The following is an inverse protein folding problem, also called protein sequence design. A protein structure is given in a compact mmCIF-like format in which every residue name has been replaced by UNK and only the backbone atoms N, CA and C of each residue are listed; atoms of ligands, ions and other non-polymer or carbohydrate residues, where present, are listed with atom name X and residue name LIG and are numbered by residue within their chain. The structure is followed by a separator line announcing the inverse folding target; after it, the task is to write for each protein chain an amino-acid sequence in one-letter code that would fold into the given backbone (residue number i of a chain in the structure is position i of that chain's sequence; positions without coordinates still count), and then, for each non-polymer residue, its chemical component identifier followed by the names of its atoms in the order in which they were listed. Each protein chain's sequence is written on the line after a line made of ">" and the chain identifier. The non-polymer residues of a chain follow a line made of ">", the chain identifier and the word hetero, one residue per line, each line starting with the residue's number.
data_IF_113268330030
#
_entry.id   IF_113268330030
#
_cell.length_a   1.000
_cell.length_b   1.000
_cell.length_c   1.000
_cell.angle_alpha   90.00
_cell.angle_beta   90.00
_cell.angle_gamma   90.00
#
_symmetry.space_group_name_H-M   'P 1'
#
loop_
_entity.id
_entity.type
_entity.pdbx_description
1 polymer ?
#
# COMPACT_ATOMS: atom_id res chain seq x y z
N UNK A 1 -19.41 14.60 -83.16
CA UNK A 1 -21.50 14.46 -83.76
C UNK A 1 -21.82 13.52 -81.96
N UNK A 2 -22.57 13.76 -81.16
CA UNK A 2 -23.05 15.31 -80.30
C UNK A 2 -22.98 15.27 -79.17
N UNK A 3 -22.35 16.99 -79.00
CA UNK A 3 -23.09 17.64 -77.48
C UNK A 3 -23.27 16.78 -76.49
N UNK A 4 -23.04 16.99 -75.43
CA UNK A 4 -23.27 18.68 -74.93
C UNK A 4 -22.26 18.68 -73.46
N UNK A 5 -22.41 20.34 -73.51
CA UNK A 5 -21.81 21.66 -72.31
C UNK A 5 -22.45 21.51 -71.62
N UNK A 6 -21.50 22.25 -70.32
CA UNK A 6 -21.45 22.79 -69.10
C UNK A 6 -20.61 22.96 -68.24
N UNK A 7 -19.87 23.98 -67.94
CA UNK A 7 -20.05 25.36 -67.53
C UNK A 7 -19.81 25.65 -66.11
N UNK A 8 -18.69 25.90 -66.09
CA UNK A 8 -18.41 26.39 -64.41
C UNK A 8 -19.21 27.52 -64.41
N UNK A 9 -20.14 27.82 -63.11
CA UNK A 9 -20.31 28.88 -62.46
C UNK A 9 -19.75 29.14 -61.08
N UNK A 10 -19.42 30.17 -60.63
CA UNK A 10 -19.15 30.71 -59.65
C UNK A 10 -20.00 31.49 -58.75
N UNK A 11 -20.68 30.51 -57.05
CA UNK A 11 -21.23 31.21 -56.19
C UNK A 11 -20.35 31.64 -55.27
N UNK A 12 -20.38 32.83 -54.82
CA UNK A 12 -20.26 33.79 -53.68
C UNK A 12 -21.54 33.63 -52.62
N UNK A 13 -20.69 33.05 -51.61
CA UNK A 13 -21.71 32.86 -50.15
C UNK A 13 -21.27 34.15 -49.43
N UNK A 14 -22.00 34.73 -48.55
CA UNK A 14 -21.46 36.04 -47.80
C UNK A 14 -20.84 35.43 -46.57
N UNK A 15 -20.04 35.68 -45.90
CA UNK A 15 -19.46 36.46 -44.88
C UNK A 15 -20.52 36.79 -43.51
N UNK A 16 -21.13 36.42 -42.26
CA UNK A 16 -21.95 36.85 -41.63
C UNK A 16 -20.93 36.72 -40.33
N UNK A 17 -20.04 36.84 -39.60
CA UNK A 17 -19.42 36.30 -38.46
C UNK A 17 -20.40 37.35 -37.01
N UNK A 18 -21.02 37.20 -36.20
CA UNK A 18 -21.15 37.76 -35.36
C UNK A 18 -20.20 37.37 -34.22
N UNK A 19 -19.93 38.82 -33.87
CA UNK A 19 -18.22 39.01 -32.89
C UNK A 19 -18.12 38.38 -31.53
N UNK A 20 -17.54 36.98 -31.92
CA UNK A 20 -16.81 36.35 -30.92
C UNK A 20 -17.09 37.37 -29.08
N UNK A 21 -17.75 37.49 -28.45
CA UNK A 21 -17.96 37.61 -27.16
C UNK A 21 -16.52 36.84 -26.58
N UNK A 22 -15.58 37.66 -25.99
CA UNK A 22 -14.20 36.51 -25.28
C UNK A 22 -14.60 36.70 -24.07
N UNK A 23 -15.53 35.91 -23.80
CA UNK A 23 -15.79 35.53 -22.36
C UNK A 23 -15.18 34.16 -21.58
N UNK A 24 -13.56 34.90 -21.13
CA UNK A 24 -12.79 34.08 -20.38
C UNK A 24 -13.49 33.47 -19.14
N UNK A 25 -13.71 32.50 -19.55
CA UNK A 25 -14.50 31.68 -18.38
C UNK A 25 -13.24 31.60 -16.99
N UNK A 26 -12.64 31.99 -15.99
CA UNK A 26 -11.98 32.29 -14.82
C UNK A 26 -12.72 30.92 -14.18
N UNK A 27 -11.86 29.71 -14.60
CA UNK A 27 -12.42 28.64 -13.72
C UNK A 27 -12.06 29.21 -12.54
N UNK A 28 -13.12 29.01 -11.47
CA UNK A 28 -12.92 29.06 -10.11
C UNK A 28 -11.73 27.98 -9.51
N UNK A 29 -10.86 28.76 -9.03
CA UNK A 29 -9.76 28.17 -7.98
C UNK A 29 -10.17 27.22 -7.15
N UNK A 30 -10.48 25.94 -6.71
CA UNK A 30 -11.04 25.13 -5.88
C UNK A 30 -10.88 26.05 -4.45
N UNK A 31 -11.31 26.38 -3.47
CA UNK A 31 -11.87 26.91 -2.62
C UNK A 31 -10.51 25.82 -1.32
N UNK A 32 -9.84 26.50 -0.62
CA UNK A 32 -9.41 25.42 0.34
C UNK A 32 -10.32 25.17 1.12
N UNK A 33 -10.15 23.95 1.63
CA UNK A 33 -11.49 23.73 2.67
C UNK A 33 -11.92 24.64 3.77
N UNK A 34 -12.75 25.17 4.15
CA UNK A 34 -12.88 26.09 5.77
C UNK A 34 -12.38 25.17 7.01
N UNK A 35 -11.83 26.23 7.59
CA UNK A 35 -11.22 25.89 8.56
C UNK A 35 -11.75 24.96 9.86
N UNK A 36 -13.22 24.88 9.60
CA UNK A 36 -14.01 23.62 10.59
C UNK A 36 -14.01 21.99 9.76
N UNK A 37 -14.01 22.01 8.61
CA UNK A 37 -13.86 20.32 7.57
C UNK A 37 -13.27 19.53 7.95
N UNK A 38 -12.42 19.73 8.67
CA UNK A 38 -11.23 18.95 8.96
C UNK A 38 -11.10 18.45 10.58
N UNK A 39 -11.22 19.21 11.43
CA UNK A 39 -12.18 19.16 13.14
C UNK A 39 -12.58 17.97 13.37
N UNK A 40 -13.42 17.69 12.75
CA UNK A 40 -14.44 16.13 12.90
C UNK A 40 -13.37 15.28 13.17
N UNK A 41 -12.35 15.06 11.74
CA UNK A 41 -11.36 13.80 11.35
C UNK A 41 -10.66 13.74 12.51
N UNK A 42 -9.59 14.96 12.98
CA UNK A 42 -8.68 14.99 13.31
C UNK A 42 -8.52 14.81 15.29
N UNK A 43 -9.29 13.76 15.48
CA UNK A 43 -9.52 13.61 16.60
C UNK A 43 -9.10 12.71 17.61
N UNK A 44 -8.29 12.98 18.53
CA UNK A 44 -7.90 11.81 19.54
C UNK A 44 -9.01 11.41 20.25
N UNK A 45 -10.06 11.27 20.26
CA UNK A 45 -11.34 11.06 21.23
C UNK A 45 -11.30 9.28 21.36
N UNK A 46 -10.96 8.84 20.05
CA UNK A 46 -11.33 7.38 19.82
C UNK A 46 -9.82 6.77 19.99
N UNK A 47 -8.72 7.82 20.21
CA UNK A 47 -7.46 6.93 20.15
C UNK A 47 -6.70 7.48 21.58
N UNK A 48 -7.26 6.44 22.28
CA UNK A 48 -6.58 6.76 23.78
C UNK A 48 -4.75 6.43 23.84
N UNK A 49 -4.46 6.86 25.00
CA UNK A 49 -2.55 6.82 25.16
C UNK A 49 -2.30 5.30 25.57
N UNK A 50 -3.69 4.77 25.80
CA UNK A 50 -3.13 2.83 25.61
C UNK A 50 -3.12 2.38 24.84
N UNK A 51 -3.40 2.97 23.51
CA UNK A 51 -3.16 2.81 22.14
C UNK A 51 -1.37 2.46 21.81
N UNK A 52 -1.37 3.97 22.11
CA UNK A 52 0.44 4.20 21.95
C UNK A 52 1.10 3.15 22.40
N UNK A 53 0.44 2.97 24.25
CA UNK A 53 1.71 1.90 24.69
C UNK A 53 1.31 0.61 24.09
N UNK A 54 0.61 -0.03 23.77
CA UNK A 54 0.14 -1.58 23.17
C UNK A 54 0.87 -1.19 21.92
N UNK A 55 0.69 -0.21 20.88
CA UNK A 55 1.77 -0.54 19.53
C UNK A 55 3.08 -0.43 20.04
N UNK A 56 3.51 0.73 20.84
CA UNK A 56 5.16 0.44 21.80
C UNK A 56 5.67 -0.93 21.66
N UNK A 57 4.78 -1.35 22.93
CA UNK A 57 4.96 -2.35 23.63
C UNK A 57 5.44 -3.40 22.49
N UNK A 58 4.55 -4.01 21.82
CA UNK A 58 4.54 -4.85 20.83
C UNK A 58 5.45 -4.81 19.53
N UNK A 59 6.20 -3.52 19.09
CA UNK A 59 7.29 -3.51 18.23
C UNK A 59 8.73 -3.54 19.27
N UNK A 60 8.81 -3.38 20.25
CA UNK A 60 10.30 -3.55 20.56
C UNK A 60 10.95 -2.45 20.38
N UNK A 61 12.00 -2.49 19.70
CA UNK A 61 13.19 -1.49 19.18
C UNK A 61 12.72 -0.49 18.35
N UNK A 62 11.84 -0.40 17.74
CA UNK A 62 11.21 0.41 16.42
C UNK A 62 11.00 1.35 16.82
N UNK A 63 10.73 1.99 18.11
CA UNK A 63 9.79 2.90 18.49
C UNK A 63 10.36 4.00 19.91
N UNK A 64 11.75 4.03 19.65
CA UNK A 64 12.65 4.25 20.87
C UNK A 64 12.64 5.86 21.39
N UNK A 65 13.08 6.51 20.51
CA UNK A 65 12.89 7.84 20.46
C UNK A 65 12.48 8.46 21.83
N UNK A 66 10.85 8.70 21.99
CA UNK A 66 10.00 8.90 22.55
C UNK A 66 9.79 7.91 23.83
N UNK A 67 9.10 8.23 24.84
CA UNK A 67 7.95 7.23 25.80
C UNK A 67 6.50 7.70 25.32
N UNK A 68 5.80 6.15 25.32
CA UNK A 68 4.21 6.58 24.61
C UNK A 68 3.42 8.18 25.00
N UNK A 69 3.99 8.01 26.25
CA UNK A 69 3.47 9.62 27.14
C UNK A 69 3.59 11.06 25.95
N UNK A 70 4.87 10.65 25.87
CA UNK A 70 5.59 11.53 24.94
C UNK A 70 5.12 11.43 23.37
N UNK A 71 4.41 10.66 22.62
CA UNK A 71 4.16 10.47 21.12
C UNK A 71 3.09 11.12 21.66
N UNK A 72 2.29 10.46 22.34
CA UNK A 72 0.84 10.69 22.57
C UNK A 72 0.60 12.40 22.62
N UNK A 73 1.64 13.14 23.65
CA UNK A 73 1.33 14.98 23.83
C UNK A 73 1.58 15.32 22.25
N UNK A 74 3.09 14.32 21.40
CA UNK A 74 3.09 15.26 20.19
C UNK A 74 1.83 15.10 18.85
N UNK A 75 0.86 13.64 19.55
CA UNK A 75 0.09 13.93 18.74
C UNK A 75 -1.57 14.73 18.97
N UNK A 76 -1.43 15.16 20.25
CA UNK A 76 -2.46 16.51 20.79
C UNK A 76 -2.40 17.63 20.21
N UNK A 77 -0.94 18.19 20.47
CA UNK A 77 0.03 19.21 19.65
C UNK A 77 -0.62 19.33 18.17
N UNK A 78 -0.47 18.15 17.21
CA UNK A 78 -0.48 18.31 16.08
C UNK A 78 -2.67 18.16 15.87
N UNK A 79 -2.68 18.01 16.64
CA UNK A 79 -4.35 18.06 16.37
C UNK A 79 -4.49 19.26 16.98
N UNK A 80 -4.16 20.02 17.86
CA UNK A 80 -4.48 21.54 18.06
C UNK A 80 -3.84 22.05 16.85
N UNK A 81 -3.06 21.98 16.48
CA UNK A 81 -2.30 22.93 15.27
C UNK A 81 -3.35 23.06 13.74
N UNK A 82 -3.82 21.67 13.79
CA UNK A 82 -4.94 21.55 12.73
C UNK A 82 -6.21 22.37 13.68
N UNK A 83 -6.53 22.17 14.43
CA UNK A 83 -7.80 23.23 15.00
C UNK A 83 -7.44 24.26 15.42
N UNK A 84 -6.13 24.88 14.94
CA UNK A 84 -6.10 26.29 15.07
C UNK A 84 -5.70 26.34 13.67
N UNK A 85 -5.91 26.11 12.37
CA UNK A 85 -6.41 26.60 10.95
C UNK A 85 -5.22 25.84 10.17
N UNK A 86 -4.16 24.96 10.68
CA UNK A 86 -3.27 24.46 9.74
C UNK A 86 -3.93 23.19 9.04
N UNK A 87 -3.52 23.37 7.93
CA UNK A 87 -3.43 22.36 6.78
C UNK A 87 -2.96 21.14 7.76
N UNK A 88 -3.78 19.61 7.60
CA UNK A 88 -3.90 18.52 7.53
C UNK A 88 -2.27 18.44 7.11
N UNK A 89 -1.94 18.41 5.74
CA UNK A 89 -1.10 17.73 5.00
C UNK A 89 0.03 18.19 4.77
N UNK A 90 0.39 19.88 5.17
CA UNK A 90 1.65 20.51 5.74
C UNK A 90 1.70 21.17 6.74
N UNK A 91 1.32 20.46 8.02
CA UNK A 91 1.70 21.19 9.78
C UNK A 91 2.87 21.25 9.55
N UNK A 92 3.12 22.40 10.14
CA UNK A 92 4.71 22.53 10.39
C UNK A 92 4.91 23.74 11.79
N UNK A 93 6.12 22.96 12.63
CA UNK A 93 6.07 23.59 13.91
C UNK A 93 7.35 23.54 13.92
N UNK A 94 7.48 25.25 14.06
CA UNK A 94 8.41 26.50 14.32
C UNK A 94 8.80 26.42 16.12
N UNK A 95 10.01 26.79 16.12
CA UNK A 95 10.82 27.34 17.39
C UNK A 95 10.61 26.50 18.65
N UNK A 96 10.06 26.63 19.92
CA UNK A 96 10.20 25.65 21.41
C UNK A 96 9.35 24.41 21.27
N UNK A 97 8.01 24.89 20.13
CA UNK A 97 7.16 24.25 19.90
C UNK A 97 7.22 22.85 18.56
N UNK A 98 8.65 22.95 17.90
CA UNK A 98 8.89 21.87 17.15
C UNK A 98 8.67 20.39 17.28
N UNK A 99 7.62 19.91 16.45
CA UNK A 99 7.94 18.37 16.78
C UNK A 99 8.88 17.80 15.80
N UNK A 100 10.26 17.04 15.70
CA UNK A 100 10.97 16.87 14.71
C UNK A 100 10.80 15.83 13.61
N UNK A 101 10.93 15.63 12.80
CA UNK A 101 10.45 15.28 11.15
C UNK A 101 10.55 13.85 11.03
N UNK A 102 11.35 13.16 12.52
CA UNK A 102 11.39 11.55 12.74
C UNK A 102 10.47 11.24 13.28
N UNK A 103 10.01 11.77 14.61
CA UNK A 103 8.89 12.12 15.12
C UNK A 103 7.75 12.24 14.98
N UNK A 104 7.22 12.84 13.49
CA UNK A 104 6.03 13.01 13.08
C UNK A 104 6.11 11.27 11.98
N UNK A 105 7.26 10.69 11.70
CA UNK A 105 7.33 9.95 10.49
C UNK A 105 6.91 8.30 11.84
N UNK A 106 7.69 8.54 12.83
CA UNK A 106 7.37 7.67 13.70
C UNK A 106 5.48 7.53 14.38
N UNK A 107 5.33 8.83 15.17
CA UNK A 107 4.04 8.89 14.94
C UNK A 107 3.32 8.35 14.03
N UNK A 108 3.09 8.66 12.51
CA UNK A 108 2.21 8.20 11.69
C UNK A 108 2.11 6.55 11.98
N UNK A 109 3.55 6.02 11.92
CA UNK A 109 3.67 4.42 11.55
C UNK A 109 3.10 3.85 12.96
N UNK A 110 3.18 4.32 14.43
CA UNK A 110 2.10 4.03 15.35
C UNK A 110 1.04 4.18 15.35
N UNK A 111 0.21 5.25 14.62
CA UNK A 111 -0.77 6.00 14.15
C UNK A 111 -1.77 5.09 13.10
N UNK A 112 -1.03 4.31 12.41
CA UNK A 112 -1.01 3.22 10.95
C UNK A 112 -1.50 1.78 11.33
N UNK A 113 -0.60 1.77 12.97
CA UNK A 113 -0.67 0.40 13.67
C UNK A 113 -2.23 0.05 14.20
N UNK A 114 -2.72 1.15 14.82
CA UNK A 114 -3.70 1.22 15.69
C UNK A 114 -5.10 0.95 14.59
N UNK A 115 -5.77 -0.22 14.93
CA UNK A 115 -7.05 -0.77 14.15
C UNK A 115 -8.16 -0.16 14.93
N UNK A 116 -9.27 0.23 14.37
CA UNK A 116 -10.65 -0.01 14.70
C UNK A 116 -10.94 2.02 13.92
N UNK A 117 -10.47 2.99 14.96
CA UNK A 117 -10.79 4.54 14.63
C UNK A 117 -9.99 5.03 13.21
N UNK A 118 -11.50 5.51 12.21
CA UNK A 118 -11.00 5.56 10.94
C UNK A 118 -10.03 7.28 11.19
N UNK A 119 -10.11 8.09 12.16
CA UNK A 119 -9.08 8.73 12.86
C UNK A 119 -7.75 8.60 12.81
N UNK A 120 -7.31 7.53 13.08
CA UNK A 120 -6.14 7.03 13.23
C UNK A 120 -5.44 6.86 11.62
N UNK A 121 -6.00 6.16 10.59
CA UNK A 121 -5.45 5.95 9.60
C UNK A 121 -5.41 7.67 8.63
N UNK A 122 -6.47 8.39 9.42
CA UNK A 122 -6.28 9.88 8.48
C UNK A 122 -5.08 10.47 9.39
N UNK A 123 -4.63 10.34 10.58
CA UNK A 123 -3.57 10.75 11.56
C UNK A 123 -2.32 10.16 10.48
N UNK A 124 -2.43 8.96 10.39
CA UNK A 124 -1.03 8.86 9.65
C UNK A 124 -0.75 9.48 8.01
N UNK A 125 -1.47 9.20 7.82
CA UNK A 125 -1.76 10.13 6.34
C UNK A 125 -1.03 11.63 6.37
N UNK A 126 -1.90 12.16 7.17
CA UNK A 126 -1.35 13.56 7.48
C UNK A 126 -0.52 14.05 8.12
N UNK A 127 0.14 13.43 9.25
CA UNK A 127 1.67 12.93 9.58
C UNK A 127 2.64 12.53 9.03
N UNK A 128 2.87 11.51 7.90
CA UNK A 128 3.31 11.52 6.80
C UNK A 128 3.55 12.22 5.82
N UNK A 129 2.15 13.00 5.31
CA UNK A 129 2.38 13.98 4.59
C UNK A 129 2.72 15.18 4.69
N UNK A 130 2.95 15.98 5.94
CA UNK A 130 3.53 16.96 7.16
C UNK A 130 4.81 16.05 6.59
N UNK A 131 5.12 15.85 7.05
CA UNK A 131 6.72 15.19 7.13
C UNK A 131 7.54 14.95 5.92
N UNK A 132 6.59 14.42 4.88
CA UNK A 132 7.22 14.25 3.24
C UNK A 132 7.08 16.10 3.20
N UNK A 133 6.15 17.03 3.43
CA UNK A 133 6.52 18.37 3.40
C UNK A 133 7.66 19.10 3.67
N UNK A 134 8.23 18.63 4.73
CA UNK A 134 9.52 18.90 5.41
C UNK A 134 10.51 18.39 4.46
N UNK A 135 10.45 17.25 3.38
CA UNK A 135 11.92 16.70 2.70
C UNK A 135 11.99 15.30 3.48
N UNK A 136 11.34 14.82 4.47
CA UNK A 136 11.46 14.16 5.31
C UNK A 136 11.71 12.52 4.61
N UNK A 137 12.35 11.60 3.53
CA UNK A 137 12.33 10.67 2.51
C UNK A 137 11.65 9.56 3.34
N UNK A 138 11.75 9.14 4.35
CA UNK A 138 11.30 8.17 4.65
C UNK A 138 9.23 7.91 4.75
N UNK A 139 8.65 9.49 5.25
CA UNK A 139 7.75 9.74 5.47
C UNK A 139 7.00 9.62 4.01
N UNK A 140 7.83 9.89 2.83
CA UNK A 140 7.62 10.45 0.91
C UNK A 140 7.31 8.86 1.11
N UNK A 141 8.30 8.11 0.84
CA UNK A 141 8.22 6.69 0.75
C UNK A 141 6.97 5.98 1.57
N UNK A 142 7.00 5.98 2.68
CA UNK A 142 5.94 5.42 3.55
C UNK A 142 4.52 5.73 2.82
N UNK A 143 4.36 6.79 2.83
CA UNK A 143 2.98 7.73 2.31
C UNK A 143 2.92 7.37 0.62
N UNK A 144 3.76 7.18 -0.04
CA UNK A 144 3.38 5.94 -1.34
C UNK A 144 2.94 5.15 -1.57
N UNK A 145 3.71 3.99 -1.16
CA UNK A 145 3.63 2.77 -0.67
C UNK A 145 2.33 2.47 -0.08
N UNK A 146 1.48 3.11 1.07
CA UNK A 146 0.15 3.04 1.64
C UNK A 146 -0.97 3.33 0.53
N UNK A 147 -0.32 4.47 -0.33
CA UNK A 147 -1.61 5.04 -1.57
C UNK A 147 -1.47 4.15 -2.38
N UNK A 148 -0.24 3.22 -3.07
CA UNK A 148 0.11 2.62 -4.04
C UNK A 148 -1.02 1.10 -3.76
N UNK A 149 -0.85 0.71 -2.33
CA UNK A 149 -1.46 -0.16 -1.89
C UNK A 149 -3.38 -0.29 -1.70
N UNK A 150 -3.49 0.85 -1.22
CA UNK A 150 -5.19 1.32 -1.32
C UNK A 150 -5.30 1.70 -2.37
N UNK A 151 -4.82 1.94 -3.83
CA UNK A 151 -5.02 2.28 -4.82
C UNK A 151 -5.74 3.39 -4.71
N UNK A 152 -5.22 4.27 -3.80
CA UNK A 152 -5.45 6.18 -4.25
C UNK A 152 -4.64 6.43 -4.63
N UNK A 153 -3.44 5.87 -4.64
CA UNK A 153 -1.85 6.68 -5.35
C UNK A 153 -2.73 7.38 -7.16
N UNK A 154 -2.27 8.45 -7.26
CA UNK A 154 -2.81 9.50 -8.46
C UNK A 154 -4.47 9.98 -8.09
N UNK A 155 -5.28 9.71 -7.21
CA UNK A 155 -5.99 9.85 -7.15
C UNK A 155 -7.03 11.16 -5.65
N UNK A 156 -5.52 11.61 -5.23
CA UNK A 156 -6.04 12.29 -3.88
C UNK A 156 -5.34 13.95 -4.43
N UNK A 157 -5.94 15.09 -4.62
CA UNK A 157 -5.15 16.02 -5.23
C UNK A 157 -4.58 16.64 -3.86
N UNK A 158 -5.18 16.23 -3.25
CA UNK A 158 -3.91 17.48 -1.36
C UNK A 158 -2.92 16.68 -1.27
N UNK A 159 -2.74 15.15 -1.81
CA UNK A 159 -1.61 14.21 -1.94
C UNK A 159 -0.33 14.85 -3.03
N UNK A 160 -0.76 15.33 -4.02
CA UNK A 160 -0.16 15.18 -5.06
C UNK A 160 1.36 15.90 -5.12
N UNK A 161 1.88 16.80 -4.28
CA UNK A 161 3.55 16.75 -3.70
C UNK A 161 4.17 15.80 -3.22
N UNK A 162 3.74 14.82 -2.38
CA UNK A 162 4.10 13.62 -1.92
C UNK A 162 4.42 12.49 -3.05
N UNK A 163 2.89 12.92 -3.42
CA UNK A 163 3.86 11.68 -4.96
C UNK A 163 4.52 12.62 -6.32
N UNK A 164 4.64 13.89 -6.25
CA UNK A 164 5.71 14.49 -7.14
C UNK A 164 6.70 14.05 -6.57
N UNK A 165 7.23 14.43 -5.00
CA UNK A 165 8.47 13.63 -4.40
C UNK A 165 8.89 12.66 -4.68
N UNK A 166 7.72 11.45 -4.46
CA UNK A 166 8.27 10.34 -4.48
C UNK A 166 8.77 10.68 -6.34
N UNK A 167 7.89 10.47 -6.90
CA UNK A 167 8.41 10.69 -8.57
C UNK A 167 9.92 10.97 -8.64
N UNK A 168 10.46 12.19 -8.21
CA UNK A 168 12.01 12.83 -8.17
C UNK A 168 12.35 11.63 -7.62
N UNK A 169 12.50 10.91 -6.31
CA UNK A 169 13.36 9.85 -5.97
C UNK A 169 13.36 8.72 -6.91
N UNK A 170 12.57 8.53 -7.42
CA UNK A 170 12.64 7.24 -8.55
C UNK A 170 13.26 7.80 -9.72
N UNK A 171 12.75 8.82 -10.57
CA UNK A 171 13.67 9.62 -11.48
C UNK A 171 15.39 9.70 -11.61
N UNK A 172 15.35 9.74 -10.04
CA UNK A 172 17.21 9.59 -9.30
C UNK A 172 18.04 8.23 -9.97
N UNK A 173 16.92 6.89 -9.80
CA UNK A 173 17.56 5.75 -10.13
C UNK A 173 18.52 5.25 -9.01
N UNK A 174 18.78 6.02 -8.06
CA UNK A 174 19.76 5.73 -7.06
C UNK A 174 19.18 4.99 -5.65
N UNK A 175 17.99 5.33 -5.21
CA UNK A 175 16.80 5.15 -4.50
C UNK A 175 16.63 3.66 -4.61
N UNK A 176 16.39 2.83 -3.54
CA UNK A 176 16.89 0.84 -4.02
C UNK A 176 14.94 0.94 -3.33
N UNK A 177 14.49 1.65 -2.50
CA UNK A 177 13.45 1.91 -1.82
C UNK A 177 12.40 2.48 -2.56
N UNK A 178 12.57 3.44 -2.98
CA UNK A 178 11.67 4.23 -3.84
C UNK A 178 11.47 3.29 -5.29
N UNK A 179 12.98 2.62 -6.06
CA UNK A 179 12.63 1.76 -7.03
C UNK A 179 11.29 0.80 -6.43
N UNK A 180 11.87 -0.03 -5.58
CA UNK A 180 11.52 -0.80 -5.16
C UNK A 180 9.62 -1.01 -5.22
N UNK A 181 8.98 0.46 -4.16
CA UNK A 181 8.04 1.37 -3.97
C UNK A 181 7.13 1.21 -5.49
N UNK A 182 7.82 2.35 -6.60
CA UNK A 182 7.79 1.75 -8.60
C UNK A 182 7.02 0.38 -8.38
N UNK A 183 8.11 -0.43 -8.77
CA UNK A 183 7.84 -1.73 -8.52
C UNK A 183 6.54 -2.20 -8.31
N UNK A 184 6.23 -1.95 -7.08
CA UNK A 184 4.61 -2.75 -6.55
C UNK A 184 3.81 -1.70 -7.57
N UNK A 185 4.03 -0.47 -7.60
CA UNK A 185 3.10 0.76 -8.48
C UNK A 185 2.86 -0.08 -9.98
N UNK A 186 3.90 -0.19 -10.28
CA UNK A 186 3.92 -1.09 -11.88
C UNK A 186 3.10 -2.55 -12.10
N UNK A 187 3.29 -3.43 -10.87
CA UNK A 187 2.99 -4.79 -10.46
C UNK A 187 1.14 -3.57 -10.45
N UNK A 188 0.57 -3.37 -9.39
CA UNK A 188 -0.39 -3.35 -8.97
C UNK A 188 -1.28 -2.31 -10.44
N UNK A 189 -1.04 -2.28 -11.44
CA UNK A 189 -1.05 -1.08 -12.86
C UNK A 189 -1.44 -2.68 -13.79
N UNK A 190 -0.88 -3.81 -13.52
CA UNK A 190 -0.68 -5.01 -14.07
C UNK A 190 0.65 -4.73 -15.50
N UNK A 191 1.48 -4.03 -15.15
CA UNK A 191 2.73 -3.73 -15.91
C UNK A 191 3.82 -4.87 -15.69
N UNK A 192 3.75 -6.11 -15.69
CA UNK A 192 4.55 -7.27 -14.79
C UNK A 192 6.09 -6.94 -15.09
N UNK A 193 6.28 -6.96 -16.79
CA UNK A 193 7.53 -7.18 -17.25
C UNK A 193 8.07 -6.27 -16.86
N UNK A 194 7.74 -4.88 -16.98
CA UNK A 194 8.58 -3.40 -16.27
C UNK A 194 8.53 -3.21 -14.88
N UNK A 195 7.94 -4.01 -13.83
CA UNK A 195 7.79 -4.15 -12.81
C UNK A 195 9.30 -4.73 -12.18
N UNK A 196 9.10 -6.51 -13.19
CA UNK A 196 10.05 -6.79 -12.71
C UNK A 196 11.63 -6.11 -13.23
N UNK A 197 12.18 -5.58 -14.39
CA UNK A 197 13.01 -4.65 -14.64
C UNK A 197 12.72 -3.90 -13.30
N UNK A 198 12.49 -2.89 -13.17
CA UNK A 198 12.06 -1.93 -12.07
C UNK A 198 12.64 -2.76 -10.42
N UNK A 199 12.05 -3.30 -10.30
CA UNK A 199 12.56 -4.59 -8.95
C UNK A 199 14.29 -4.99 -8.96
N UNK A 200 14.49 -5.57 -10.43
CA UNK A 200 15.31 -5.64 -10.15
C UNK A 200 16.54 -4.63 -10.48
N UNK A 201 16.29 -3.60 -11.26
CA UNK A 201 16.86 -2.42 -10.85
C UNK A 201 17.39 -1.85 -9.02
N UNK A 202 16.42 -2.00 -8.62
CA UNK A 202 16.41 -1.54 -6.90
C UNK A 202 17.23 -2.72 -6.54
N UNK A 203 17.40 -3.55 -6.82
CA UNK A 203 18.63 -4.79 -5.97
C UNK A 203 19.81 -5.06 -6.50
N UNK A 204 20.20 -4.17 -7.76
CA UNK A 204 21.52 -3.88 -8.05
C UNK A 204 21.61 -2.33 -7.87
N UNK A 205 21.01 -1.45 -7.04
CA UNK A 205 21.31 -0.12 -6.83
C UNK A 205 22.37 -0.36 -6.02
N UNK A 206 23.75 0.18 -6.15
CA UNK A 206 24.77 0.96 -4.95
C UNK A 206 24.55 1.54 -4.20
N UNK A 207 23.96 1.26 -2.90
CA UNK A 207 23.36 1.80 -1.85
C UNK A 207 23.75 1.68 -0.77
N UNK A 208 23.94 2.14 -0.05
CA UNK A 208 24.45 1.93 1.51
C UNK A 208 23.51 1.47 2.55
N UNK A 209 21.98 1.79 2.24
CA UNK A 209 20.55 1.20 2.47
C UNK A 209 20.07 0.49 1.69
N UNK A 210 19.37 -0.24 1.99
CA UNK A 210 17.92 -0.71 1.32
C UNK A 210 17.15 -1.53 1.93
N UNK A 211 16.33 -0.76 2.64
CA UNK A 211 15.79 -1.22 4.15
C UNK A 211 14.16 -2.41 3.63
N UNK A 212 13.87 -1.82 2.39
CA UNK A 212 13.08 -2.75 1.79
C UNK A 212 13.43 -4.12 0.56
N UNK A 213 14.48 -4.31 1.46
CA UNK A 213 15.05 -5.51 -0.05
C UNK A 213 14.00 -6.82 0.09
N UNK A 214 13.68 -7.23 1.66
CA UNK A 214 12.89 -8.62 1.49
C UNK A 214 11.49 -8.50 1.02
N UNK A 215 10.97 -6.67 0.66
CA UNK A 215 9.86 -6.73 -0.04
C UNK A 215 10.09 -6.55 -1.22
N UNK A 216 11.12 -5.62 -1.71
CA UNK A 216 11.27 -5.59 -3.06
C UNK A 216 11.06 -7.11 -3.88
N UNK A 217 11.84 -8.00 -3.42
CA UNK A 217 12.13 -9.16 -3.69
C UNK A 217 10.73 -10.34 -3.50
N UNK A 218 9.79 -9.91 -2.73
CA UNK A 218 8.41 -10.63 -2.60
C UNK A 218 7.94 -10.01 -3.81
N UNK A 219 7.57 -9.12 -3.93
CA UNK A 219 7.10 -8.13 -5.22
C UNK A 219 7.46 -8.96 -6.20
N UNK A 220 9.18 -8.53 -6.50
CA UNK A 220 9.67 -9.69 -7.41
C UNK A 220 8.92 -10.94 -8.10
N UNK A 221 8.88 -11.83 -7.02
CA UNK A 221 8.67 -12.93 -6.94
C UNK A 221 6.98 -13.13 -7.49
N UNK A 222 6.31 -11.70 -6.63
CA UNK A 222 4.54 -11.57 -7.71
C UNK A 222 4.82 -11.85 -8.61
N UNK A 223 5.60 -10.73 -9.22
CA UNK A 223 5.61 -10.25 -10.60
C UNK A 223 5.84 -11.32 -11.78
N UNK A 224 6.61 -12.03 -11.36
CA UNK A 224 7.62 -13.72 -12.22
C UNK A 224 6.10 -14.44 -12.28
N UNK A 225 5.67 -14.71 -11.15
CA UNK A 225 4.80 -15.35 -11.18
C UNK A 225 3.63 -14.94 -11.86
N UNK A 226 3.16 -13.74 -12.13
CA UNK A 226 2.27 -13.00 -12.77
C UNK A 226 2.64 -13.22 -14.44
N UNK A 227 3.80 -13.17 -14.71
CA UNK A 227 4.49 -13.77 -16.12
C UNK A 227 4.77 -15.05 -16.27
N UNK A 228 4.34 -16.29 -15.11
CA UNK A 228 4.77 -17.13 -15.79
C UNK A 228 5.86 -17.62 -15.51
N UNK A 229 6.60 -17.11 -15.03
CA UNK A 229 8.21 -17.18 -14.61
C UNK A 229 7.80 -18.28 -13.55
N UNK A 230 7.54 -19.38 -12.99
CA UNK A 230 7.41 -20.08 -12.07
C UNK A 230 8.68 -20.26 -11.51
N UNK A 231 9.89 -20.97 -12.20
CA UNK A 231 11.11 -21.65 -11.24
C UNK A 231 11.60 -20.45 -10.79
N UNK A 232 11.85 -18.98 -11.53
CA UNK A 232 12.56 -18.04 -10.92
C UNK A 232 11.78 -17.25 -10.10
N UNK A 233 10.58 -17.43 -9.53
CA UNK A 233 9.47 -16.97 -8.62
C UNK A 233 9.60 -17.53 -7.53
N UNK A 234 10.12 -18.80 -7.88
CA UNK A 234 9.91 -20.22 -6.59
C UNK A 234 11.00 -19.90 -6.10
N UNK A 235 12.22 -19.67 -6.61
CA UNK A 235 13.58 -19.70 -5.99
C UNK A 235 13.89 -18.33 -4.75
N UNK A 236 13.56 -17.17 -5.72
CA UNK A 236 13.24 -15.55 -4.82
C UNK A 236 12.29 -15.85 -3.37
N UNK A 237 11.49 -17.20 -3.71
CA UNK A 237 10.31 -16.66 -2.36
C UNK A 237 10.74 -17.64 -1.40
N UNK A 238 11.22 -18.93 -2.18
CA UNK A 238 11.97 -20.17 -0.92
C UNK A 238 12.87 -19.66 -0.13
N UNK A 239 14.14 -18.18 -0.60
CA UNK A 239 14.86 -17.87 -0.10
C UNK A 239 14.23 -17.32 0.80
N UNK A 240 12.83 -16.18 0.57
CA UNK A 240 12.09 -15.50 1.79
C UNK A 240 11.68 -15.79 3.00
N UNK A 241 10.84 -17.50 2.30
CA UNK A 241 10.39 -17.92 3.28
C UNK A 241 11.44 -18.40 4.28
N UNK A 242 12.76 -18.85 3.73
CA UNK A 242 13.76 -19.38 4.69
C UNK A 242 13.81 -17.98 5.56
N UNK A 243 14.07 -17.24 5.25
CA UNK A 243 14.73 -15.55 6.12
C UNK A 243 13.40 -15.34 7.14
N UNK A 244 12.10 -16.24 6.97
CA UNK A 244 10.87 -16.07 8.03
C UNK A 244 10.07 -15.11 7.63
N UNK A 245 10.45 -14.68 5.79
CA UNK A 245 8.72 -13.83 5.62
C UNK A 245 7.33 -14.79 5.34
N UNK A 246 6.56 -14.27 6.12
CA UNK A 246 5.14 -15.11 6.03
C UNK A 246 4.66 -15.07 4.89
N UNK A 247 4.71 -13.68 3.98
CA UNK A 247 3.82 -13.60 2.96
C UNK A 247 5.03 -14.67 1.87
N UNK A 248 5.63 -14.68 1.51
CA UNK A 248 6.35 -15.54 0.76
C UNK A 248 5.95 -16.97 0.57
N UNK A 249 5.73 -17.30 2.57
CA UNK A 249 5.31 -19.07 2.59
C UNK A 249 3.68 -18.64 1.87
N UNK A 250 2.66 -17.58 1.75
CA UNK A 250 1.53 -17.53 1.14
C UNK A 250 1.65 -17.81 0.06
N UNK A 251 2.68 -17.03 -0.79
CA UNK A 251 2.61 -17.39 -3.11
C UNK A 251 3.22 -18.26 -2.32
N UNK A 252 4.01 -19.04 -1.88
CA UNK A 252 4.49 -20.38 -2.19
C UNK A 252 3.33 -21.73 -2.27
N UNK A 253 2.95 -21.27 -1.18
CA UNK A 253 1.45 -22.27 -0.49
C UNK A 253 0.40 -21.96 -1.90
N UNK A 254 0.21 -21.12 -2.44
CA UNK A 254 -0.56 -20.42 -3.58
C UNK A 254 -0.10 -21.27 -4.71
N UNK A 255 0.81 -20.87 -4.92
CA UNK A 255 1.72 -21.64 -6.15
C UNK A 255 1.91 -23.05 -6.44
N UNK A 256 2.22 -23.50 -5.33
CA UNK A 256 2.62 -25.26 -5.27
C UNK A 256 1.08 -25.82 -5.16
N UNK A 257 -0.38 -25.18 -5.05
CA UNK A 257 -1.13 -26.07 -4.85
C UNK A 257 -1.91 -27.20 -5.61
N UNK A 258 -0.95 -26.43 -7.00
CA UNK A 258 -1.63 -27.16 -8.16
C UNK A 258 -0.59 -28.73 -8.15
N UNK A 259 0.61 -28.23 -7.98
CA UNK A 259 1.31 -29.00 -8.59
C UNK A 259 2.41 -30.25 -7.09
N UNK A 260 2.11 -29.30 -6.44
CA UNK A 260 3.08 -30.25 -5.01
C UNK A 260 2.04 -29.82 -3.81
N UNK A 261 0.92 -30.49 -3.60
CA UNK A 261 -0.02 -30.26 -2.39
C UNK A 261 0.42 -30.74 -1.14
N UNK A 262 1.61 -30.97 -0.86
CA UNK A 262 1.81 -31.33 0.89
C UNK A 262 2.71 -30.21 0.70
N UNK A 263 3.83 -29.69 -0.11
CA UNK A 263 4.42 -28.76 0.05
C UNK A 263 3.73 -27.26 0.47
N UNK A 264 2.40 -27.40 -0.39
CA UNK A 264 1.03 -26.12 -0.31
C UNK A 264 0.89 -26.14 0.87
N UNK A 265 0.75 -27.20 1.57
CA UNK A 265 -0.26 -27.38 3.01
C UNK A 265 1.21 -27.10 4.04
N UNK A 266 2.44 -27.51 4.00
CA UNK A 266 3.42 -26.88 4.61
C UNK A 266 3.44 -25.88 4.95
N UNK A 267 3.56 -24.75 3.93
CA UNK A 267 3.96 -23.35 3.71
C UNK A 267 2.78 -22.92 3.89
N UNK A 268 1.26 -22.92 3.66
CA UNK A 268 0.46 -22.22 4.66
C UNK A 268 0.38 -22.49 5.77
N UNK A 269 0.35 -23.77 6.91
CA UNK A 269 0.70 -24.05 8.07
C UNK A 269 1.42 -22.95 8.66
N UNK A 270 2.90 -23.02 7.95
CA UNK A 270 4.10 -22.04 8.49
C UNK A 270 3.30 -20.61 8.31
N UNK A 271 2.75 -20.02 7.64
CA UNK A 271 2.39 -18.85 7.64
C UNK A 271 1.20 -18.73 8.09
N UNK A 272 0.33 -20.10 8.59
CA UNK A 272 -0.76 -19.81 9.74
C UNK A 272 0.06 -19.68 11.37
N UNK A 273 0.48 -20.18 11.50
CA UNK A 273 1.47 -20.30 12.83
C UNK A 273 2.76 -19.07 13.12
N UNK A 274 2.61 -18.17 12.18
CA UNK A 274 3.71 -17.16 12.10
C UNK A 274 2.49 -15.51 11.70
N UNK A 275 1.34 -15.97 12.05
CA UNK A 275 0.57 -14.10 12.04
C UNK A 275 -0.56 -14.42 11.15
N UNK A 276 -0.80 -15.20 10.31
CA UNK A 276 -1.60 -15.62 9.62
C UNK A 276 -2.64 -16.65 10.03
N UNK A 277 -3.69 -16.26 10.50
CA UNK A 277 -4.87 -17.68 11.07
C UNK A 277 -5.56 -17.68 10.47
N UNK A 278 -5.46 -16.85 9.17
CA UNK A 278 -6.48 -17.38 7.90
C UNK A 278 -6.18 -18.26 6.98
N UNK A 279 -5.10 -18.45 6.95
CA UNK A 279 -4.86 -19.60 6.26
C UNK A 279 -5.14 -20.98 6.73
N UNK A 280 -5.41 -20.86 8.19
CA UNK A 280 -6.34 -22.16 8.11
C UNK A 280 -7.23 -22.61 7.62
N UNK A 281 -8.25 -21.16 7.31
CA UNK A 281 -8.94 -21.83 6.37
C UNK A 281 -8.71 -22.19 4.83
N UNK A 282 -7.63 -21.72 4.36
CA UNK A 282 -7.48 -22.20 3.01
C UNK A 282 -6.67 -23.75 3.51
N UNK A 283 -5.69 -24.19 4.62
CA UNK A 283 -5.94 -25.35 4.69
C UNK A 283 -7.20 -25.83 5.01
N UNK A 284 -8.01 -25.62 5.19
CA UNK A 284 -9.63 -26.82 5.51
C UNK A 284 -10.14 -26.77 4.12
N UNK A 285 -9.94 -25.49 3.34
CA UNK A 285 -10.41 -25.68 1.54
C UNK A 285 -9.29 -27.70 1.40
N UNK A 286 -8.56 -27.19 0.92
CA UNK A 286 -7.18 -27.87 1.00
C UNK A 286 -7.71 -29.24 0.93
N UNK A 287 -7.65 -29.35 2.20
CA UNK A 287 -8.04 -30.99 2.99
C UNK A 287 -9.53 -31.23 2.50
N UNK A 288 -10.53 -30.37 2.17
CA UNK A 288 -11.91 -31.21 1.68
C UNK A 288 -12.07 -31.29 0.15
N UNK A 289 -10.76 -30.36 -0.60
CA UNK A 289 -10.61 -31.16 -2.01
C UNK A 289 -10.00 -32.21 -2.32
N UNK A 290 -9.02 -32.17 -1.54
CA UNK A 290 -8.36 -33.65 -1.33
C UNK A 290 -9.10 -34.85 -1.14
N UNK A 291 -10.04 -34.87 0.28
CA UNK A 291 -11.52 -35.98 0.55
C UNK A 291 -12.03 -36.18 -0.51
N UNK A 292 -12.17 -34.80 -1.38
CA UNK A 292 -13.30 -35.05 -2.78
C UNK A 292 -12.49 -35.88 -3.94
N UNK A 293 -11.44 -35.91 -4.00
CA UNK A 293 -10.26 -36.08 -5.26
C UNK A 293 -10.24 -37.57 -4.65
N UNK A 294 -10.29 -38.01 -3.39
CA UNK A 294 -10.45 -39.48 -3.19
C UNK A 294 -10.94 -40.51 -3.99
N UNK A 295 -10.30 -41.28 -4.83
CA UNK A 295 -10.92 -42.10 -5.28
C UNK A 295 -11.08 -43.63 -5.01
N UNK A 296 -10.16 -43.86 -4.16
CA UNK A 296 -10.04 -45.19 -3.23
C UNK A 296 -9.96 -44.71 -1.09
N UNK A 297 -9.73 -45.87 -0.65
CA UNK A 297 -10.26 -46.25 0.56
C UNK A 297 -10.86 -45.26 1.22
N UNK A 298 -11.91 -45.19 2.22
CA UNK A 298 -12.68 -44.56 2.78
C UNK A 298 -12.18 -43.36 4.07
N UNK A 299 -11.56 -44.46 4.37
CA UNK A 299 -10.58 -43.94 5.87
C UNK A 299 -9.62 -42.68 5.63
N UNK A 300 -8.80 -42.38 4.16
CA UNK A 300 -8.14 -41.23 3.83
C UNK A 300 -8.69 -40.40 3.72
N UNK A 301 -9.97 -40.65 3.03
CA UNK A 301 -11.02 -39.46 2.99
C UNK A 301 -12.01 -38.80 4.05
N UNK A 302 -11.96 -39.86 5.14
CA UNK A 302 -12.51 -39.11 6.90
C UNK A 302 -12.17 -38.67 7.27
N UNK A 303 -10.46 -39.13 7.52
CA UNK A 303 -9.38 -38.08 8.20
C UNK A 303 -9.06 -36.96 7.37
N UNK A 304 -9.05 -36.67 6.64
CA UNK A 304 -9.09 -34.81 5.38
C UNK A 304 -10.55 -34.49 5.61
N UNK A 305 -11.45 -34.58 6.02
CA UNK A 305 -12.37 -34.61 6.14
C UNK A 305 -12.50 -34.05 7.59
N UNK A 306 -11.96 -34.49 8.73
CA UNK A 306 -11.61 -34.48 9.78
C UNK A 306 -10.47 -33.41 10.46
N UNK A 307 -9.21 -33.18 9.62
CA UNK A 307 -8.06 -32.27 9.72
C UNK A 307 -8.93 -30.61 9.25
N UNK A 308 -10.10 -31.08 8.04
CA UNK A 308 -10.80 -29.55 7.34
C UNK A 308 -11.48 -28.85 8.30
N UNK A 309 -12.06 -29.99 9.35
CA UNK A 309 -13.13 -29.37 10.10
C UNK A 309 -12.09 -28.40 11.61
N UNK A 310 -10.99 -29.70 11.75
CA UNK A 310 -9.87 -28.76 12.78
C UNK A 310 -9.51 -27.37 12.19
N UNK A 311 -8.98 -27.17 11.05
CA UNK A 311 -8.35 -25.98 10.18
C UNK A 311 -9.81 -25.63 10.44
N UNK A 312 -10.89 -25.38 10.04
CA UNK A 312 -11.82 -24.58 10.02
C UNK A 312 -12.02 -24.07 11.70
N UNK A 313 -12.05 -24.85 12.82
CA UNK A 313 -12.21 -24.10 13.73
C UNK A 313 -10.56 -23.47 14.13
N UNK A 314 -9.57 -23.39 13.98
CA UNK A 314 -8.44 -22.99 14.35
C UNK A 314 -8.51 -21.52 13.24
N UNK A 315 -9.09 -21.29 12.11
CA UNK A 315 -9.76 -20.09 11.82
C UNK A 315 -10.47 -19.05 12.15
N UNK A 316 -11.49 -20.06 12.87
CA UNK A 316 -12.19 -19.26 13.51
C UNK A 316 -12.09 -18.37 15.27
N UNK A 317 -11.72 -16.99 14.81
CA UNK A 317 -11.25 -15.79 16.08
C UNK A 317 -11.83 -16.25 17.38
N UNK A 318 -13.51 -16.78 17.09
CA UNK A 318 -14.38 -16.80 18.33
C UNK A 318 -15.04 -18.23 19.04
N UNK A 319 -14.00 -19.23 18.48
CA UNK A 319 -13.75 -20.45 18.99
C UNK A 319 -13.21 -20.65 20.06
N UNK A 320 -13.31 -20.59 21.74
CA UNK A 320 -12.62 -20.62 22.74
C UNK A 320 -11.50 -21.60 22.26
N UNK A 321 -10.16 -21.15 22.69
CA UNK A 321 -9.52 -22.28 22.84
C UNK A 321 -8.75 -22.35 23.91
#
# INVERSE_FOLDING_TARGET
>A
MATLRSGAYLYRARSDHPPASSLTRQYAVPRAPKVGAYSDVFTLAEIPRASFESIISRNGDSFKRLSPERYYDCAQRFTEAIKKGSSPWAVSFTGKDAIPVEVLHELACIMRQIQGPRSADAFATAMWASASELGYRPSTLSLARQLIRSGAYGRMPQLRKVEARFKQLVSTGKDPDALAAEGELLFEQGRFDVAVATLQRALRADSASFEWKPYCELCLGKALLKLGRAEEARGVLEALSESGLVEADIELGKMLRASDRDKAEQHMYAAACNGRPDMFSHLSEMALEGAAAATGDGRWSEDRRRWALEWSRLADARAEH
#
